data_IF_924377991884
#
_entry.id   IF_924377991884
#
_cell.length_a   1.000
_cell.length_b   1.000
_cell.length_c   1.000
_cell.angle_alpha   90.00
_cell.angle_beta   90.00
_cell.angle_gamma   90.00
#
_symmetry.space_group_name_H-M   'P 1'
#
loop_
_entity.id
_entity.type
_entity.pdbx_description
1 polymer ?
#
# COMPACT_ATOMS: atom_id res chain seq x y z
N UNK A 1 19.06 28.95 -5.13
CA UNK A 1 18.36 28.99 -4.14
C UNK A 1 17.22 27.54 -4.20
N UNK A 2 17.28 26.49 -3.16
CA UNK A 2 16.68 25.22 -3.41
C UNK A 2 15.85 25.34 -3.45
N UNK A 3 14.66 24.58 -3.82
CA UNK A 3 13.30 24.63 -3.72
C UNK A 3 12.42 24.37 -2.60
N UNK A 4 11.90 25.54 -1.64
CA UNK A 4 11.09 25.80 -0.35
C UNK A 4 9.70 25.60 -0.62
N UNK A 5 8.99 24.73 0.28
CA UNK A 5 7.92 25.00 0.47
C UNK A 5 7.32 25.02 1.75
N UNK A 6 6.57 25.94 1.73
CA UNK A 6 6.19 26.84 3.09
C UNK A 6 7.37 26.83 3.88
N UNK A 7 8.66 27.27 3.67
CA UNK A 7 9.56 27.51 4.27
C UNK A 7 10.46 26.22 4.35
N UNK A 8 10.20 25.28 4.26
CA UNK A 8 11.24 23.36 4.35
C UNK A 8 11.83 23.27 3.01
N UNK A 9 12.95 23.87 2.94
CA UNK A 9 14.00 22.77 2.04
C UNK A 9 13.32 21.76 1.70
N UNK A 10 12.93 21.52 0.22
CA UNK A 10 12.68 20.44 -0.23
C UNK A 10 13.92 19.35 -0.63
N UNK A 11 14.18 18.47 0.12
CA UNK A 11 15.24 17.40 -0.32
C UNK A 11 14.72 16.18 -0.76
N UNK A 12 14.80 15.09 -1.04
CA UNK A 12 14.39 14.17 -1.88
C UNK A 12 13.82 13.09 -0.71
N UNK A 13 13.94 13.47 0.23
CA UNK A 13 13.19 12.12 1.52
C UNK A 13 11.40 13.02 1.71
N UNK A 14 11.77 14.26 1.46
CA UNK A 14 10.08 14.97 1.54
C UNK A 14 9.61 14.77 0.37
N UNK A 15 10.43 14.51 -0.88
CA UNK A 15 9.75 13.94 -2.09
C UNK A 15 9.27 12.78 -2.14
N UNK A 16 9.71 11.80 -1.50
CA UNK A 16 9.34 10.15 -1.23
C UNK A 16 7.78 10.37 -0.31
N UNK A 17 8.34 11.35 0.74
CA UNK A 17 6.84 11.38 1.09
C UNK A 17 5.62 11.78 0.87
N UNK A 18 6.17 13.09 0.30
CA UNK A 18 4.73 13.16 -0.80
C UNK A 18 4.12 12.40 -2.00
N UNK A 19 5.23 11.96 -2.37
CA UNK A 19 4.71 11.00 -3.34
C UNK A 19 4.14 9.58 -2.85
N UNK A 20 4.30 9.24 -1.62
CA UNK A 20 3.70 8.36 -1.23
C UNK A 20 2.60 8.69 -0.27
N UNK A 21 2.18 9.88 -0.15
CA UNK A 21 1.03 10.16 0.78
C UNK A 21 0.02 10.00 -0.83
N UNK A 22 0.78 11.23 -1.73
CA UNK A 22 -0.29 11.07 -2.89
C UNK A 22 -0.65 9.81 -3.20
N UNK A 23 -0.04 8.95 -3.81
CA UNK A 23 -0.04 7.77 -3.95
C UNK A 23 -1.62 7.19 -3.21
N UNK A 24 -1.26 7.56 -1.93
CA UNK A 24 -2.17 6.86 -0.99
C UNK A 24 -3.62 7.33 -0.93
N UNK A 25 -3.67 8.63 -1.22
CA UNK A 25 -4.53 9.38 -1.42
C UNK A 25 -5.15 8.90 -3.38
N UNK A 26 -4.30 8.59 -3.88
CA UNK A 26 -4.78 8.24 -5.19
C UNK A 26 -5.70 6.45 -5.10
N UNK A 27 -5.29 6.26 -4.36
CA UNK A 27 -5.51 4.44 -3.63
C UNK A 27 -7.14 4.69 -3.81
N UNK A 28 -7.88 5.93 -3.00
CA UNK A 28 -9.82 5.82 -2.91
C UNK A 28 -10.25 5.86 -3.98
N UNK A 29 -9.47 6.03 -5.04
CA UNK A 29 -10.32 5.39 -6.52
C UNK A 29 -9.87 4.14 -7.03
N UNK A 30 -8.96 3.63 -6.61
CA UNK A 30 -8.66 2.10 -6.74
C UNK A 30 -9.88 1.01 -6.51
N UNK A 31 -9.87 1.70 -4.81
CA UNK A 31 -10.53 1.24 -3.91
C UNK A 31 -12.19 0.97 -4.30
N UNK A 32 -12.41 2.13 -5.03
CA UNK A 32 -13.91 2.07 -5.84
C UNK A 32 -13.83 1.23 -6.84
N UNK A 33 -13.21 0.92 -7.86
CA UNK A 33 -13.28 0.21 -9.09
C UNK A 33 -12.86 -1.18 -8.74
N UNK A 34 -11.82 -1.63 -7.28
CA UNK A 34 -12.09 -2.99 -6.74
C UNK A 34 -13.36 -3.27 -5.91
N UNK A 35 -14.30 -2.05 -5.56
CA UNK A 35 -15.51 -2.55 -4.92
C UNK A 35 -16.53 -2.73 -6.20
N UNK A 36 -16.84 -2.65 -7.06
CA UNK A 36 -17.37 -2.72 -8.51
C UNK A 36 -17.02 -3.98 -8.83
N UNK A 37 -15.57 -4.36 -9.34
CA UNK A 37 -14.97 -5.71 -9.30
C UNK A 37 -15.52 -6.79 -8.35
N UNK A 38 -15.00 -6.69 -7.51
CA UNK A 38 -15.84 -7.84 -6.24
C UNK A 38 -17.88 -8.02 -6.22
N UNK A 39 -17.70 -6.62 -6.55
CA UNK A 39 -19.39 -6.99 -6.86
C UNK A 39 -20.04 -7.38 -7.75
N UNK A 40 -20.06 -7.05 -8.68
CA UNK A 40 -20.12 -6.45 -10.41
C UNK A 40 -19.88 -7.96 -11.23
N UNK A 41 -18.48 -8.50 -10.70
CA UNK A 41 -18.15 -9.25 -11.36
C UNK A 41 -17.96 -10.63 -11.14
N UNK A 42 -17.30 -10.68 -9.70
CA UNK A 42 -17.23 -11.34 -8.85
C UNK A 42 -18.60 -12.10 -8.33
N UNK A 43 -19.68 -10.92 -8.09
CA UNK A 43 -21.11 -11.32 -7.43
C UNK A 43 -20.94 -11.90 -5.99
N UNK A 44 -20.05 -10.93 -5.22
CA UNK A 44 -20.21 -10.93 -3.98
C UNK A 44 -21.52 -9.98 -3.52
N UNK A 45 -21.92 -10.94 -2.07
CA UNK A 45 -22.65 -10.35 -1.38
C UNK A 45 -22.26 -9.00 -0.52
N UNK A 46 -22.84 -7.49 -0.56
CA UNK A 46 -22.63 -6.91 0.38
C UNK A 46 -21.91 -7.14 2.16
N UNK A 47 -22.48 -8.40 2.48
CA UNK A 47 -21.29 -9.11 3.68
C UNK A 47 -20.09 -9.42 3.22
N UNK A 48 -20.54 -10.30 2.33
CA UNK A 48 -18.60 -10.58 1.87
C UNK A 48 -17.88 -9.74 1.57
N UNK A 49 -18.21 -8.82 1.29
CA UNK A 49 -17.77 -7.17 0.81
C UNK A 49 -17.37 -6.61 2.64
N UNK A 50 -18.24 -6.72 3.00
CA UNK A 50 -17.96 -6.25 4.62
C UNK A 50 -16.75 -7.02 5.21
N UNK A 51 -17.08 -8.25 4.98
CA UNK A 51 -16.12 -9.25 5.83
C UNK A 51 -14.50 -9.17 5.11
N UNK A 52 -14.14 -9.13 3.88
CA UNK A 52 -12.97 -8.85 3.13
C UNK A 52 -12.46 -7.25 3.43
N UNK A 53 -13.28 -6.45 3.41
CA UNK A 53 -12.67 -4.97 3.71
C UNK A 53 -11.56 -4.74 5.46
N UNK A 54 -12.51 -6.15 6.56
CA UNK A 54 -11.83 -6.56 7.50
C UNK A 54 -10.69 -7.17 6.87
N UNK A 55 -10.62 -8.34 6.41
CA UNK A 55 -9.08 -8.63 5.92
C UNK A 55 -8.01 -7.62 5.58
N UNK A 56 -8.92 -7.17 4.31
CA UNK A 56 -8.04 -6.17 3.63
C UNK A 56 -7.49 -4.94 4.96
N UNK A 57 -7.69 -4.84 6.23
CA UNK A 57 -7.74 -4.38 6.99
C UNK A 57 -6.43 -4.50 8.29
N UNK A 58 -6.68 -5.99 7.92
CA UNK A 58 -5.56 -6.45 9.02
C UNK A 58 -3.53 -6.18 8.52
N UNK A 59 -3.15 -6.30 7.91
CA UNK A 59 -1.85 -5.28 7.89
C UNK A 59 -1.91 -4.32 8.60
N UNK A 60 -2.49 -3.24 8.60
CA UNK A 60 -2.83 -2.20 8.86
C UNK A 60 -2.14 -2.13 10.51
N UNK A 61 -3.30 -3.19 11.24
CA UNK A 61 -2.69 -3.59 12.62
C UNK A 61 -1.83 -4.03 13.07
N UNK A 62 -0.61 -4.55 11.77
CA UNK A 62 0.84 -5.67 11.92
C UNK A 62 1.49 -4.22 12.14
N UNK A 63 1.32 -2.90 11.76
CA UNK A 63 2.38 -2.23 11.70
C UNK A 63 3.29 -1.78 12.66
N UNK A 64 3.46 -1.63 13.70
CA UNK A 64 4.01 -1.83 14.73
C UNK A 64 5.62 -2.38 14.47
N UNK A 65 5.04 -3.86 13.89
CA UNK A 65 5.96 -5.31 13.69
C UNK A 65 7.18 -4.35 12.11
N UNK A 66 6.24 -3.90 11.38
CA UNK A 66 6.91 -3.29 10.48
C UNK A 66 7.86 -2.38 10.74
N UNK A 67 7.45 -1.60 11.40
CA UNK A 67 8.40 -0.15 11.96
C UNK A 67 9.32 -0.49 12.96
N UNK A 68 9.32 -1.77 13.63
CA UNK A 68 10.30 -2.31 14.23
C UNK A 68 11.44 -3.11 13.39
N UNK A 69 11.11 -3.50 12.18
CA UNK A 69 11.77 -4.54 11.53
C UNK A 69 12.39 -3.43 10.48
N UNK A 70 11.95 -2.17 9.80
CA UNK A 70 12.68 -0.99 9.31
C UNK A 70 13.61 -0.52 10.46
N UNK A 71 13.11 -0.47 11.10
CA UNK A 71 14.31 0.86 12.40
C UNK A 71 15.65 -0.38 12.67
N UNK A 72 15.50 -1.84 13.21
CA UNK A 72 16.12 -2.63 13.87
C UNK A 72 17.09 -3.22 12.67
N UNK A 73 16.38 -3.61 10.89
CA UNK A 73 17.27 -4.82 10.16
C UNK A 73 17.54 -3.83 9.13
N UNK A 74 18.79 -3.11 8.82
CA UNK A 74 19.43 -2.60 7.29
C UNK A 74 19.04 -3.55 6.72
N UNK A 75 18.41 -3.09 5.31
CA UNK A 75 18.40 -4.18 4.02
C UNK A 75 19.28 -3.18 3.25
N UNK A 76 20.25 -4.05 2.48
CA UNK A 76 21.68 -3.32 1.62
C UNK A 76 22.44 -1.94 2.56
N UNK A 77 22.57 -2.18 4.01
CA UNK A 77 23.04 -1.00 4.29
C UNK A 77 22.11 -0.03 4.71
N UNK A 78 20.69 -0.01 4.16
CA UNK A 78 20.15 0.59 3.92
C UNK A 78 18.70 0.85 5.14
N UNK A 79 18.19 1.51 5.71
CA UNK A 79 16.93 1.31 6.59
C UNK A 79 15.87 2.06 5.91
N UNK A 80 15.15 2.64 6.12
CA UNK A 80 13.89 3.27 5.36
C UNK A 80 13.73 2.87 4.03
N UNK A 81 15.16 3.65 3.21
CA UNK A 81 14.89 3.20 1.60
C UNK A 81 14.24 2.24 1.21
N UNK A 82 15.40 1.24 1.61
CA UNK A 82 15.21 -0.26 1.09
C UNK A 82 13.95 -0.80 1.00
N UNK A 83 12.90 -0.47 2.46
CA UNK A 83 11.51 -0.97 2.97
C UNK A 83 10.98 0.07 2.07
N UNK A 84 11.11 1.24 1.83
CA UNK A 84 10.00 1.93 0.77
C UNK A 84 10.03 1.34 -0.63
N UNK A 85 11.11 1.07 -1.09
CA UNK A 85 11.53 0.61 -2.46
C UNK A 85 11.01 -0.99 -2.80
N UNK A 86 11.00 -1.79 -1.73
CA UNK A 86 10.41 -3.16 -1.35
C UNK A 86 9.08 -3.07 -1.20
N UNK A 87 8.38 -2.21 -0.36
CA UNK A 87 7.05 -1.96 -0.50
C UNK A 87 6.28 -1.57 -1.95
N UNK A 88 7.41 -0.86 -2.95
CA UNK A 88 6.99 0.20 -3.75
C UNK A 88 6.51 -1.39 -4.98
N UNK A 89 8.01 -1.97 -4.78
CA UNK A 89 7.46 -3.49 -5.70
C UNK A 89 6.61 -4.30 -5.17
N UNK A 90 6.65 -4.54 -3.91
CA UNK A 90 5.07 -5.83 -3.38
C UNK A 90 3.89 -5.18 -4.32
N UNK A 91 3.30 -3.52 -3.90
CA UNK A 91 2.55 -3.09 -4.31
C UNK A 91 2.11 -3.08 -5.82
N UNK A 92 3.45 -2.75 -6.31
CA UNK A 92 2.86 -2.52 -7.66
C UNK A 92 2.44 -3.77 -8.14
N UNK A 93 3.28 -5.23 -8.55
CA UNK A 93 3.04 -6.80 -8.23
C UNK A 93 1.40 -6.96 -7.78
N UNK A 94 1.39 -6.39 -6.62
CA UNK A 94 -0.12 -6.80 -5.98
C UNK A 94 -1.06 -6.40 -7.31
N UNK A 95 -1.06 -5.07 -7.58
CA UNK A 95 -2.22 -4.20 -8.22
C UNK A 95 -2.07 -4.79 -9.68
N UNK A 96 -0.66 -5.05 -10.52
CA UNK A 96 -0.71 -5.44 -11.74
C UNK A 96 -1.45 -7.08 -11.60
N UNK A 97 -1.34 -8.20 -10.72
CA UNK A 97 -1.71 -9.08 -10.31
C UNK A 97 -3.38 -9.24 -10.22
N UNK A 98 -3.86 -8.47 -9.52
CA UNK A 98 -5.15 -7.82 -9.21
C UNK A 98 -5.82 -7.63 -10.70
N UNK A 99 -5.18 -6.75 -11.73
CA UNK A 99 -5.36 -6.70 -12.86
C UNK A 99 -5.02 -7.42 -14.57
N UNK A 100 -4.29 -8.63 -14.04
CA UNK A 100 -3.98 -8.96 -15.32
C UNK A 100 -4.74 -10.68 -14.90
N UNK A 101 -4.56 -10.95 -13.99
CA UNK A 101 -4.97 -12.50 -13.25
C UNK A 101 -6.01 -13.03 -12.59
N UNK A 102 -6.27 -12.12 -11.40
CA UNK A 102 -6.81 -12.48 -10.54
C UNK A 102 -8.53 -12.38 -11.38
N UNK A 103 -9.26 -13.51 -11.00
CA UNK A 103 -10.33 -13.85 -11.71
C UNK A 103 -10.98 -14.32 -10.76
N UNK A 104 -10.58 -14.72 -9.29
CA UNK A 104 -11.79 -15.23 -8.07
C UNK A 104 -11.48 -14.52 -7.33
N UNK A 105 -12.78 -14.59 -6.14
CA UNK A 105 -12.74 -13.86 -5.02
C UNK A 105 -11.47 -14.66 -4.02
N UNK A 106 -11.15 -15.04 -3.73
CA UNK A 106 -9.81 -15.67 -3.70
C UNK A 106 -8.54 -15.01 -3.81
N UNK A 107 -8.04 -15.25 -5.05
CA UNK A 107 -7.25 -14.25 -5.89
C UNK A 107 -7.56 -12.90 -5.94
N UNK A 108 -8.47 -11.94 -5.60
CA UNK A 108 -8.44 -10.87 -5.31
C UNK A 108 -8.09 -10.66 -4.18
N UNK A 109 -8.97 -11.53 -3.51
CA UNK A 109 -9.07 -10.84 -1.98
C UNK A 109 -7.17 -11.13 -1.65
N UNK A 110 -6.66 -12.28 -2.73
CA UNK A 110 -4.82 -11.92 -2.00
C UNK A 110 -4.26 -11.01 -2.45
N UNK A 111 -4.54 -10.48 -3.56
CA UNK A 111 -3.86 -9.44 -3.93
C UNK A 111 -4.00 -8.33 -3.52
N UNK A 112 -5.05 -7.74 -2.50
CA UNK A 112 -5.80 -6.70 -1.87
C UNK A 112 -5.09 -6.89 -0.50
N UNK A 113 -5.19 -7.85 0.01
CA UNK A 113 -4.42 -7.96 1.46
C UNK A 113 -2.72 -7.44 1.03
N UNK A 114 -2.02 -7.93 -0.05
CA UNK A 114 -0.93 -7.73 -0.72
C UNK A 114 -0.47 -6.22 -0.75
N UNK A 115 -1.19 -5.80 -1.64
CA UNK A 115 -1.54 -3.96 -1.94
C UNK A 115 -1.46 -3.47 -0.56
N UNK A 116 -2.54 -3.82 0.18
CA UNK A 116 -2.38 -3.44 1.38
C UNK A 116 -1.39 -3.33 2.37
N UNK A 117 -0.63 -4.64 2.42
CA UNK A 117 0.80 -4.99 3.27
C UNK A 117 1.65 -3.87 2.69
N UNK A 118 1.86 -3.58 1.15
CA UNK A 118 2.53 -2.90 0.72
C UNK A 118 2.63 -1.49 1.36
N UNK A 119 0.80 -1.06 1.30
CA UNK A 119 0.65 0.40 1.71
C UNK A 119 1.08 0.66 3.32
N UNK A 120 0.84 -0.20 4.22
CA UNK A 120 0.93 -0.18 5.44
C UNK A 120 2.43 -0.07 5.87
N UNK A 121 3.36 -0.91 5.14
CA UNK A 121 5.09 -0.80 5.15
C UNK A 121 5.58 0.49 4.88
N UNK A 122 4.92 0.57 3.93
CA UNK A 122 5.47 2.24 2.95
C UNK A 122 4.91 3.46 3.90
N UNK A 123 3.83 3.36 4.40
CA UNK A 123 3.21 4.58 5.87
C UNK A 123 3.95 4.73 6.64
N UNK A 124 4.52 3.57 7.47
CA UNK A 124 5.02 3.22 8.99
C UNK A 124 6.43 3.47 8.48
N UNK A 125 7.56 3.29 7.49
CA UNK A 125 8.31 4.09 7.31
C UNK A 125 9.09 5.16 7.09
N UNK A 126 7.47 5.91 6.48
CA UNK A 126 7.45 7.00 5.88
C UNK A 126 7.03 8.28 7.07
N UNK A 127 6.72 7.69 8.40
CA UNK A 127 6.14 8.14 9.69
C UNK A 127 7.77 8.36 10.14
#
# INVERSE_FOLDING_TARGET
GGMQLMGVPVDNEILVILFIYFVQGALGLARLAVTFFLKDELNLSPADLAALTGIFSAPWVLKPLYGFLSDGLPILGYRRRSYIFLSGILGAGAWLYLSLVASTPLEATTANVVASLSVAISDVVAD
#
